data_IF_548000742769
#
_entry.id   IF_548000742769
#
_cell.length_a   1.000
_cell.length_b   1.000
_cell.length_c   1.000
_cell.angle_alpha   90.00
_cell.angle_beta   90.00
_cell.angle_gamma   90.00
#
_symmetry.space_group_name_H-M   'P 1'
#
loop_
_entity.id
_entity.type
_entity.pdbx_description
1 polymer ?
#
# COMPACT_ATOMS: atom_id res chain seq x y z
N UNK A 1 -16.28 47.24 -45.23
CA UNK A 1 -15.15 46.81 -44.35
C UNK A 1 -15.13 46.97 -42.85
N UNK A 2 -15.48 46.18 -42.28
CA UNK A 2 -15.77 46.74 -40.95
C UNK A 2 -14.91 45.79 -39.56
N UNK A 3 -13.84 46.35 -38.91
CA UNK A 3 -13.06 45.47 -38.37
C UNK A 3 -13.86 45.06 -36.89
N UNK A 4 -13.77 44.28 -36.88
CA UNK A 4 -14.24 43.53 -35.10
C UNK A 4 -13.26 43.71 -34.37
N UNK A 5 -13.23 44.09 -33.10
CA UNK A 5 -12.19 44.47 -32.05
C UNK A 5 -11.92 43.11 -30.99
N UNK A 6 -10.88 42.38 -31.54
CA UNK A 6 -10.10 41.58 -30.59
C UNK A 6 -10.60 41.38 -29.27
N UNK A 7 -11.14 40.37 -29.04
CA UNK A 7 -11.34 40.08 -26.94
C UNK A 7 -10.40 39.92 -26.47
N UNK A 8 -10.90 40.60 -25.45
CA UNK A 8 -9.79 40.88 -23.85
C UNK A 8 -8.96 39.45 -23.57
N UNK A 9 -7.49 39.74 -23.37
CA UNK A 9 -7.09 38.85 -22.49
C UNK A 9 -7.40 39.24 -20.87
N UNK A 10 -7.83 37.97 -20.58
CA UNK A 10 -7.99 37.83 -18.81
C UNK A 10 -7.13 37.20 -18.77
N UNK A 11 -6.08 38.63 -17.11
CA UNK A 11 -4.70 38.59 -16.36
C UNK A 11 -5.42 36.65 -15.84
N UNK A 12 -4.51 36.09 -15.22
CA UNK A 12 -4.83 35.03 -14.55
C UNK A 12 -5.04 35.43 -13.15
N UNK A 13 -5.92 35.26 -12.27
CA UNK A 13 -6.20 36.10 -10.72
C UNK A 13 -4.75 35.23 -9.68
N UNK A 14 -4.40 35.82 -9.55
CA UNK A 14 -3.14 35.13 -7.87
C UNK A 14 -4.45 34.33 -6.96
N UNK A 15 -4.12 32.73 -7.07
CA UNK A 15 -5.04 31.92 -6.34
C UNK A 15 -4.54 32.48 -4.99
N UNK A 16 -5.20 32.88 -4.01
CA UNK A 16 -5.30 33.00 -2.35
C UNK A 16 -5.20 31.64 -1.67
N UNK A 17 -4.97 30.42 -2.09
CA UNK A 17 -4.80 29.57 -1.25
C UNK A 17 -3.46 29.16 -0.96
N UNK A 18 -2.38 29.49 -0.98
CA UNK A 18 -1.25 29.28 -0.79
C UNK A 18 -0.82 28.81 0.55
N UNK A 19 -1.14 29.13 1.77
CA UNK A 19 -0.64 29.02 3.60
C UNK A 19 -2.00 27.84 3.77
N UNK A 20 -3.08 27.51 3.80
CA UNK A 20 -4.09 26.42 4.08
C UNK A 20 -3.86 25.43 3.37
N UNK A 21 -3.31 25.06 2.57
CA UNK A 21 -2.52 24.03 1.34
C UNK A 21 -1.43 23.24 1.84
N UNK A 22 -0.47 24.40 2.63
CA UNK A 22 0.78 24.46 2.69
C UNK A 22 0.60 23.32 4.55
N UNK A 23 0.00 24.01 5.09
CA UNK A 23 -0.84 23.40 6.30
C UNK A 23 -1.06 21.86 6.22
N UNK A 24 -1.81 22.12 5.48
CA UNK A 24 -2.65 20.64 5.31
C UNK A 24 -1.50 19.71 4.87
N UNK A 25 -1.09 20.03 3.72
CA UNK A 25 0.28 18.95 3.40
C UNK A 25 1.05 18.55 4.57
N UNK A 26 1.16 19.66 5.33
CA UNK A 26 2.53 19.39 6.15
C UNK A 26 1.64 17.88 7.29
N UNK A 27 0.75 18.53 8.06
CA UNK A 27 -0.61 17.37 8.48
C UNK A 27 -0.54 16.39 8.26
N UNK A 28 -0.96 16.19 6.39
CA UNK A 28 -1.30 14.70 5.81
C UNK A 28 0.24 13.99 6.05
N UNK A 29 1.29 14.70 5.66
CA UNK A 29 2.87 13.84 5.68
C UNK A 29 2.69 13.44 7.33
N UNK A 30 2.93 14.18 8.31
CA UNK A 30 2.56 13.72 9.79
C UNK A 30 2.15 12.21 10.18
N UNK A 31 0.61 12.50 9.72
CA UNK A 31 -0.43 11.32 9.70
C UNK A 31 0.04 9.89 9.07
N UNK A 32 1.03 10.45 8.02
CA UNK A 32 1.32 9.23 6.98
C UNK A 32 2.14 8.35 7.87
N UNK A 33 3.31 9.45 8.15
CA UNK A 33 4.65 8.89 9.18
C UNK A 33 4.25 8.41 10.24
N UNK A 34 3.15 8.53 10.78
CA UNK A 34 2.65 7.69 12.15
C UNK A 34 2.03 6.46 11.67
N UNK A 35 1.52 6.72 10.57
CA UNK A 35 0.93 5.62 10.37
C UNK A 35 1.78 4.23 9.71
N UNK A 36 2.91 5.04 8.59
CA UNK A 36 4.46 3.89 8.10
C UNK A 36 4.67 3.42 9.41
N UNK A 37 5.07 4.42 10.71
CA UNK A 37 5.97 3.85 11.66
C UNK A 37 5.23 2.42 12.70
N UNK A 38 3.68 3.09 12.60
CA UNK A 38 2.85 1.98 13.29
C UNK A 38 2.87 0.39 12.53
N UNK A 39 2.95 0.51 11.20
CA UNK A 39 3.00 -0.37 10.25
C UNK A 39 4.15 -1.31 10.37
N UNK A 40 5.14 -0.56 10.52
CA UNK A 40 6.62 -0.94 10.89
C UNK A 40 7.07 -1.83 11.84
N UNK A 41 6.21 -1.17 12.70
CA UNK A 41 6.33 -2.22 14.29
C UNK A 41 5.25 -3.15 14.48
N UNK A 42 4.08 -3.43 13.89
CA UNK A 42 3.37 -4.08 13.53
C UNK A 42 3.98 -5.85 12.76
N UNK A 43 4.64 -4.85 11.41
CA UNK A 43 5.34 -6.10 10.62
C UNK A 43 6.51 -6.66 11.54
N UNK A 44 7.72 -6.09 12.67
CA UNK A 44 8.60 -6.34 13.50
C UNK A 44 8.24 -7.32 14.16
N UNK A 45 7.33 -7.16 14.49
CA UNK A 45 6.55 -7.66 15.84
C UNK A 45 6.16 -9.38 15.23
N UNK A 46 5.34 -9.13 14.15
CA UNK A 46 4.67 -10.05 13.61
C UNK A 46 5.84 -11.11 12.58
N UNK A 47 6.93 -10.34 12.53
CA UNK A 47 7.49 -11.20 11.57
C UNK A 47 9.12 -11.86 12.52
N UNK A 48 9.07 -11.41 13.73
CA UNK A 48 10.56 -11.17 14.29
C UNK A 48 9.91 -11.94 15.72
N UNK A 49 8.76 -11.39 16.27
CA UNK A 49 8.40 -11.83 17.80
C UNK A 49 7.42 -13.38 17.78
N UNK A 50 6.64 -13.16 16.71
CA UNK A 50 5.75 -14.50 16.23
C UNK A 50 5.61 -15.17 14.91
N UNK A 51 7.01 -15.41 15.01
CA UNK A 51 7.58 -16.04 13.86
C UNK A 51 7.92 -16.76 13.53
N UNK A 52 7.87 -17.74 14.51
CA UNK A 52 8.31 -19.52 14.58
C UNK A 52 6.99 -20.45 13.82
N UNK A 53 7.62 -21.58 13.71
CA UNK A 53 6.16 -22.63 13.23
C UNK A 53 5.34 -22.70 14.58
N UNK A 54 5.99 -22.45 15.98
CA UNK A 54 5.15 -22.84 17.48
C UNK A 54 3.62 -21.64 17.08
N UNK A 55 4.36 -20.95 16.47
CA UNK A 55 3.39 -19.63 16.45
C UNK A 55 2.23 -19.86 14.68
N UNK A 56 2.24 -20.83 14.63
CA UNK A 56 1.46 -21.59 13.33
C UNK A 56 1.47 -21.32 12.04
N UNK A 57 3.36 -20.51 11.67
CA UNK A 57 3.40 -20.59 10.46
C UNK A 57 3.76 -21.62 9.65
N UNK A 58 3.19 -22.06 7.93
CA UNK A 58 3.71 -23.34 7.60
C UNK A 58 4.86 -22.93 6.34
N UNK A 59 5.67 -23.74 6.57
CA UNK A 59 6.56 -23.93 5.12
C UNK A 59 5.50 -24.17 4.08
N UNK A 60 5.45 -22.99 2.91
CA UNK A 60 4.98 -23.85 1.85
C UNK A 60 5.85 -24.21 0.56
N UNK A 61 6.27 -25.81 0.80
CA UNK A 61 6.79 -26.30 -0.46
C UNK A 61 6.53 -26.18 -1.69
N UNK A 62 7.11 -25.54 -2.81
CA UNK A 62 6.62 -25.15 -4.09
C UNK A 62 6.29 -26.31 -4.78
N UNK A 63 6.08 -26.99 -5.56
CA UNK A 63 6.39 -28.18 -6.51
C UNK A 63 7.80 -28.00 -7.10
N UNK A 64 8.24 -29.17 -7.79
CA UNK A 64 9.61 -29.16 -8.18
C UNK A 64 9.51 -28.99 -9.14
N UNK A 65 8.75 -28.50 -10.23
CA UNK A 65 8.77 -27.73 -11.23
C UNK A 65 9.14 -26.28 -11.16
N UNK A 66 7.97 -25.63 -10.17
CA UNK A 66 8.27 -24.10 -9.46
C UNK A 66 9.02 -23.89 -8.78
N UNK A 67 9.44 -24.90 -8.35
CA UNK A 67 11.50 -24.55 -7.50
C UNK A 67 12.35 -24.26 -8.77
N UNK A 68 12.23 -25.64 -9.48
CA UNK A 68 13.26 -25.37 -10.94
C UNK A 68 13.06 -23.93 -11.32
N UNK A 69 12.35 -23.45 -12.40
CA UNK A 69 11.78 -22.19 -12.40
C UNK A 69 11.76 -21.02 -12.10
N UNK A 70 11.21 -20.90 -10.45
CA UNK A 70 11.09 -19.56 -9.71
C UNK A 70 12.16 -19.61 -8.60
N UNK A 71 12.90 -20.84 -8.03
CA UNK A 71 14.19 -20.46 -6.67
C UNK A 71 14.76 -22.07 -7.15
N UNK A 72 15.38 -21.57 -8.20
CA UNK A 72 16.54 -22.66 -8.57
C UNK A 72 17.61 -22.81 -7.66
N UNK A 73 18.20 -21.58 -6.88
CA UNK A 73 19.03 -21.59 -5.94
C UNK A 73 18.92 -21.62 -4.50
N UNK A 74 17.88 -22.42 -4.40
CA UNK A 74 17.01 -22.54 -3.17
C UNK A 74 17.24 -21.22 -2.09
N UNK A 75 17.61 -20.13 -2.87
CA UNK A 75 17.41 -18.89 -1.96
C UNK A 75 16.24 -17.81 -1.19
N UNK A 76 15.30 -18.84 -1.61
CA UNK A 76 13.89 -18.39 -1.06
C UNK A 76 13.06 -19.23 -0.53
N UNK A 77 12.76 -18.92 0.53
CA UNK A 77 11.40 -20.27 1.38
C UNK A 77 10.48 -18.76 2.01
N UNK A 78 9.08 -19.69 1.74
CA UNK A 78 7.90 -19.28 1.74
C UNK A 78 7.21 -19.55 2.70
N UNK A 79 6.65 -18.77 3.63
CA UNK A 79 5.84 -19.63 4.94
C UNK A 79 4.08 -18.81 4.60
N UNK A 80 3.42 -19.47 5.32
CA UNK A 80 1.84 -19.06 5.13
C UNK A 80 1.21 -19.32 6.40
N UNK A 81 0.40 -18.09 7.27
CA UNK A 81 -0.29 -18.81 8.43
C UNK A 81 -1.85 -18.04 8.31
N UNK A 82 -2.76 -18.36 8.46
CA UNK A 82 -4.25 -17.98 8.54
C UNK A 82 -4.48 -16.82 9.88
N UNK A 83 -5.02 -15.92 9.69
CA UNK A 83 -4.62 -14.96 11.02
C UNK A 83 -5.89 -14.17 10.87
N UNK A 84 -6.84 -13.83 12.29
CA UNK A 84 -7.53 -12.81 11.74
C UNK A 84 -7.59 -10.96 11.23
N UNK A 85 -8.02 -10.24 11.28
CA UNK A 85 -7.62 -9.21 10.82
C UNK A 85 -7.67 -8.20 12.32
N UNK A 86 -6.22 -8.17 12.81
CA UNK A 86 -5.79 -7.40 13.63
C UNK A 86 -6.19 -6.30 14.08
N UNK A 87 -6.09 -5.29 12.34
CA UNK A 87 -6.78 -3.97 12.26
C UNK A 87 -8.34 -3.71 12.89
N UNK A 88 -9.27 -4.52 13.05
CA UNK A 88 -10.11 -4.63 13.59
C UNK A 88 -10.34 -4.20 15.20
N UNK A 89 -9.20 -4.61 15.67
CA UNK A 89 -9.33 -4.56 17.55
C UNK A 89 -8.72 -3.20 17.80
N UNK A 90 -7.91 -2.46 16.57
CA UNK A 90 -7.52 -0.89 16.60
C UNK A 90 -8.01 -0.37 16.22
N UNK A 91 -9.12 0.35 17.27
CA UNK A 91 -9.91 1.63 16.55
C UNK A 91 -8.94 2.43 15.79
N UNK A 92 -9.34 2.76 14.34
CA UNK A 92 -8.58 3.48 13.63
C UNK A 92 -8.72 4.73 14.20
N UNK A 93 -8.09 5.52 14.05
CA UNK A 93 -7.69 6.40 15.04
C UNK A 93 -8.73 7.39 15.17
N UNK A 94 -9.99 8.04 15.57
CA UNK A 94 -10.57 8.39 15.15
C UNK A 94 -10.23 9.70 14.72
N UNK A 95 -10.37 10.17 13.53
CA UNK A 95 -10.00 11.42 13.16
C UNK A 95 -10.81 12.37 13.83
N UNK A 96 -10.53 12.74 15.02
CA UNK A 96 -11.03 14.23 15.44
C UNK A 96 -10.88 15.41 14.80
N UNK A 97 -11.97 15.95 14.32
CA UNK A 97 -12.35 16.66 13.10
C UNK A 97 -13.52 16.90 12.53
N UNK A 98 -14.39 15.84 12.27
CA UNK A 98 -16.01 15.88 12.31
C UNK A 98 -16.58 16.49 13.24
N UNK A 99 -17.32 17.27 12.60
CA UNK A 99 -17.86 18.59 13.60
C UNK A 99 -19.12 17.72 14.51
N UNK A 100 -20.03 18.12 15.58
CA UNK A 100 -21.16 18.03 16.66
C UNK A 100 -22.34 18.21 16.08
N UNK A 101 -22.71 17.19 15.60
CA UNK A 101 -24.14 16.68 14.74
C UNK A 101 -24.39 15.49 14.94
N UNK A 102 -25.44 15.22 16.09
CA UNK A 102 -26.01 13.89 16.83
C UNK A 102 -26.89 13.10 16.51
N UNK A 103 -25.68 12.19 15.59
CA UNK A 103 -25.97 11.62 14.97
C UNK A 103 -26.01 9.81 15.63
N UNK A 104 -26.97 9.53 15.84
CA UNK A 104 -27.44 7.98 16.35
C UNK A 104 -26.77 7.02 15.85
N UNK A 105 -25.74 6.39 16.57
CA UNK A 105 -25.16 5.36 16.50
C UNK A 105 -24.83 4.04 15.35
N UNK A 106 -24.47 4.79 14.36
CA UNK A 106 -24.07 4.03 13.38
C UNK A 106 -22.37 4.10 13.06
N UNK A 107 -22.05 3.21 14.10
CA UNK A 107 -20.13 3.40 13.42
C UNK A 107 -20.07 2.47 11.93
N UNK A 108 -19.14 3.43 11.39
CA UNK A 108 -19.02 2.97 9.48
C UNK A 108 -17.96 2.09 9.60
N UNK A 109 -18.10 0.74 10.03
CA UNK A 109 -17.38 -0.41 9.81
C UNK A 109 -17.83 -0.99 8.38
N UNK A 110 -16.74 -1.51 7.73
CA UNK A 110 -17.14 -2.27 6.67
C UNK A 110 -18.68 -3.18 7.10
N UNK A 111 -19.53 -3.46 6.05
CA UNK A 111 -20.60 -4.11 6.53
C UNK A 111 -19.81 -5.71 6.33
N UNK A 112 -19.24 -5.77 5.63
CA UNK A 112 -18.39 -7.08 6.02
C UNK A 112 -17.39 -7.83 6.43
N UNK A 113 -17.30 -7.02 7.65
CA UNK A 113 -16.25 -7.01 8.42
C UNK A 113 -16.77 -8.16 9.10
N UNK A 114 -16.36 -9.51 9.31
CA UNK A 114 -16.17 -10.44 10.10
C UNK A 114 -15.06 -10.35 10.92
N UNK A 115 -15.19 -10.39 11.86
CA UNK A 115 -13.52 -10.40 13.11
C UNK A 115 -12.96 -11.80 12.92
N UNK A 116 -14.13 -12.67 13.17
CA UNK A 116 -13.33 -14.35 13.09
C UNK A 116 -13.26 -14.76 11.37
N UNK A 117 -13.27 -13.96 10.71
CA UNK A 117 -12.50 -14.41 9.05
C UNK A 117 -11.21 -14.26 9.07
N UNK A 118 -10.61 -15.38 8.51
CA UNK A 118 -9.15 -15.48 8.63
C UNK A 118 -8.64 -14.62 7.31
N UNK A 119 -7.71 -14.75 7.00
CA UNK A 119 -6.78 -14.02 5.89
C UNK A 119 -5.28 -14.70 6.01
N UNK A 120 -5.18 -15.52 4.58
CA UNK A 120 -4.02 -15.84 4.36
C UNK A 120 -2.94 -14.94 4.49
N UNK A 121 -1.67 -14.48 5.31
CA UNK A 121 -0.95 -14.47 5.38
C UNK A 121 0.57 -15.01 4.95
N UNK A 122 1.30 -14.12 3.99
CA UNK A 122 2.21 -14.68 3.25
C UNK A 122 3.83 -14.28 3.99
N UNK A 123 4.64 -15.00 4.35
CA UNK A 123 5.89 -14.42 4.82
C UNK A 123 6.94 -14.83 3.62
N UNK A 124 7.71 -14.47 3.08
CA UNK A 124 8.99 -14.63 2.50
C UNK A 124 10.70 -14.15 2.20
N UNK A 125 11.40 -14.97 3.07
CA UNK A 125 12.69 -15.10 3.27
C UNK A 125 13.81 -15.06 2.22
N UNK A 126 13.92 -14.21 1.23
CA UNK A 126 15.08 -14.49 0.08
C UNK A 126 16.30 -13.72 0.51
N UNK A 127 17.45 -14.01 0.05
CA UNK A 127 18.78 -13.83 -0.33
C UNK A 127 19.01 -13.35 -1.57
N UNK A 128 19.04 -11.92 -1.57
CA UNK A 128 19.39 -11.05 -2.94
C UNK A 128 21.00 -10.85 -2.67
N UNK A 129 21.97 -11.09 -3.48
CA UNK A 129 23.08 -10.32 -4.11
C UNK A 129 23.54 -9.16 -4.62
N UNK A 130 23.02 -7.92 -3.59
CA UNK A 130 22.86 -6.77 -3.49
C UNK A 130 22.83 -6.15 -2.58
N UNK A 131 23.55 -4.77 -2.29
CA UNK A 131 23.11 -4.31 -1.16
C UNK A 131 21.21 -3.79 -1.00
N UNK A 132 21.57 -3.52 0.16
CA UNK A 132 19.81 -3.26 0.16
C UNK A 132 19.36 -1.70 0.31
N UNK A 133 20.14 -0.73 -0.22
CA UNK A 133 19.98 0.48 -0.58
C UNK A 133 19.44 0.36 -2.16
N UNK A 134 20.20 -0.47 -3.02
CA UNK A 134 20.51 -0.96 -3.94
C UNK A 134 18.81 -1.62 -4.78
N UNK A 135 19.00 -2.46 -3.94
CA UNK A 135 17.52 -3.12 -3.64
C UNK A 135 16.04 -2.61 -3.88
N UNK A 136 16.36 -1.48 -2.86
CA UNK A 136 15.11 -0.38 -2.55
C UNK A 136 15.05 0.70 -3.57
N UNK A 137 15.75 0.97 -4.09
CA UNK A 137 16.09 1.96 -4.56
C UNK A 137 15.39 1.40 -6.56
N UNK A 138 15.69 -0.09 -6.17
CA UNK A 138 15.19 -0.59 -7.76
C UNK A 138 13.57 -1.49 -7.58
N UNK A 139 13.29 -1.64 -6.11
CA UNK A 139 11.77 -1.88 -6.07
C UNK A 139 11.14 -0.44 -6.30
N UNK A 140 11.61 0.61 -5.77
CA UNK A 140 10.72 1.99 -5.47
C UNK A 140 10.52 2.44 -6.85
N UNK A 141 11.34 2.54 -8.06
CA UNK A 141 10.88 2.85 -9.15
C UNK A 141 9.90 2.04 -9.90
N UNK A 142 8.68 3.09 -9.76
CA UNK A 142 7.29 2.77 -10.87
C UNK A 142 7.61 1.82 -12.23
N UNK A 143 8.88 2.47 -12.91
CA UNK A 143 9.18 1.98 -14.22
C UNK A 143 9.82 0.66 -14.47
N UNK A 144 9.97 0.13 -13.03
CA UNK A 144 11.31 -1.21 -13.35
C UNK A 144 9.95 -2.28 -12.92
N UNK A 145 8.83 -2.02 -12.28
CA UNK A 145 7.74 -2.34 -11.26
C UNK A 145 7.79 -3.99 -12.93
N UNK A 146 7.73 -3.84 -14.19
CA UNK A 146 7.22 -4.62 -15.14
C UNK A 146 8.23 -5.85 -15.49
N UNK A 147 9.73 -5.63 -14.64
CA UNK A 147 10.72 -6.29 -14.85
C UNK A 147 11.15 -7.44 -13.31
N UNK A 148 10.23 -7.21 -12.48
CA UNK A 148 9.89 -8.22 -11.58
C UNK A 148 8.56 -8.78 -11.02
N UNK A 149 7.95 -7.62 -11.59
CA UNK A 149 6.56 -8.42 -10.84
C UNK A 149 5.27 -8.63 -12.45
N UNK A 150 5.78 -9.77 -12.43
CA UNK A 150 4.68 -10.21 -13.92
C UNK A 150 3.34 -10.19 -14.03
N UNK A 151 2.53 -10.00 -12.35
CA UNK A 151 1.46 -10.01 -11.87
C UNK A 151 0.67 -8.55 -12.34
N UNK A 152 1.93 -7.69 -12.62
CA UNK A 152 0.60 -5.94 -12.32
C UNK A 152 1.26 -5.51 -14.25
N UNK A 153 0.14 -5.94 -14.21
CA UNK A 153 -0.07 -5.13 -16.12
C UNK A 153 0.04 -3.56 -16.00
N UNK A 154 -0.34 -2.98 -15.15
CA UNK A 154 -0.36 -1.10 -15.13
C UNK A 154 0.21 -0.82 -13.05
N UNK A 155 1.14 0.02 -13.75
CA UNK A 155 1.62 0.62 -12.16
C UNK A 155 1.19 2.59 -12.67
N UNK A 156 1.30 2.79 -11.10
CA UNK A 156 1.06 4.43 -11.89
C UNK A 156 1.43 5.02 -10.06
N UNK A 157 2.56 6.20 -10.30
CA UNK A 157 2.84 6.21 -9.03
C UNK A 157 1.69 7.97 -9.12
N UNK A 158 0.67 8.04 -8.03
CA UNK A 158 -0.37 8.84 -7.95
C UNK A 158 0.45 10.45 -7.33
N UNK A 159 0.46 10.18 -6.27
CA UNK A 159 1.08 11.67 -5.28
C UNK A 159 2.19 10.89 -4.55
N UNK A 160 3.21 11.73 -4.80
CA UNK A 160 4.85 11.95 -3.34
C UNK A 160 4.00 12.65 -2.29
N UNK A 161 4.03 11.86 -1.29
CA UNK A 161 3.03 12.04 0.07
C UNK A 161 4.68 12.77 0.96
N UNK A 162 6.13 11.94 0.85
CA UNK A 162 7.03 12.57 1.45
C UNK A 162 8.49 11.94 0.67
N UNK A 163 9.52 12.56 1.14
CA UNK A 163 10.62 11.51 -0.07
C UNK A 163 10.75 10.46 0.37
N UNK A 164 10.50 9.94 1.18
CA UNK A 164 10.21 7.81 0.96
C UNK A 164 9.00 7.54 1.38
N UNK A 165 7.71 8.37 0.80
CA UNK A 165 6.44 7.72 0.80
C UNK A 165 5.67 7.98 -0.30
N UNK A 166 4.96 7.78 -1.06
CA UNK A 166 3.89 7.77 -2.23
C UNK A 166 2.73 6.59 -1.93
N UNK A 167 1.51 7.41 -2.57
CA UNK A 167 0.51 6.53 -2.81
C UNK A 167 0.36 6.18 -4.60
N UNK A 168 0.45 4.83 -4.42
CA UNK A 168 0.52 4.14 -6.05
C UNK A 168 -0.82 3.30 -6.51
N UNK A 169 -1.07 3.31 -8.08
CA UNK A 169 -2.20 2.55 -8.07
C UNK A 169 -1.70 1.10 -8.86
N UNK A 170 -1.84 0.24 -8.99
CA UNK A 170 -1.76 -1.30 -9.79
C UNK A 170 -2.74 -1.73 -10.12
N UNK A 171 -2.68 -2.17 -11.29
CA UNK A 171 -3.59 -3.09 -11.83
C UNK A 171 -2.88 -4.97 -12.11
N UNK A 172 -3.78 -5.55 -11.64
CA UNK A 172 -3.51 -7.03 -12.42
C UNK A 172 -4.33 -7.62 -13.32
N UNK A 173 -3.97 -8.36 -13.87
CA UNK A 173 -4.50 -9.71 -14.82
C UNK A 173 -5.73 -10.51 -13.98
N UNK A 174 -6.51 -10.92 -14.96
CA UNK A 174 -7.34 -11.84 -14.55
C UNK A 174 -6.45 -13.13 -14.33
N UNK A 175 -6.44 -13.58 -12.76
CA UNK A 175 -5.84 -15.06 -12.67
C UNK A 175 -6.21 -15.95 -12.49
N UNK A 176 -6.10 -17.21 -13.32
CA UNK A 176 -7.00 -18.32 -13.46
C UNK A 176 -8.91 -18.02 -13.74
N UNK A 177 -9.55 -18.00 -12.60
CA UNK A 177 -10.60 -17.74 -12.23
C UNK A 177 -10.95 -16.25 -11.50
N UNK A 178 -9.77 -16.05 -10.78
CA UNK A 178 -9.96 -15.15 -9.85
C UNK A 178 -10.18 -13.76 -10.91
N UNK A 179 -11.67 -12.94 -11.07
CA UNK A 179 -11.50 -11.34 -11.63
C UNK A 179 -10.55 -10.63 -11.39
N UNK A 180 -9.71 -9.96 -12.61
CA UNK A 180 -8.90 -8.47 -12.53
C UNK A 180 -9.24 -7.78 -11.27
N UNK A 181 -8.04 -6.98 -10.85
CA UNK A 181 -7.94 -6.16 -9.63
C UNK A 181 -7.60 -4.92 -9.57
N UNK A 182 -7.79 -3.94 -8.97
CA UNK A 182 -6.73 -2.60 -9.18
C UNK A 182 -6.85 -2.59 -7.38
N UNK A 183 -5.84 -2.19 -6.94
CA UNK A 183 -5.78 -1.32 -5.49
C UNK A 183 -4.82 -0.36 -5.88
N UNK A 184 -4.97 0.73 -4.24
CA UNK A 184 -4.35 1.46 -4.14
C UNK A 184 -3.52 1.48 -2.68
N UNK A 185 -2.26 1.80 -2.91
CA UNK A 185 -1.54 1.65 -1.62
C UNK A 185 -0.66 2.49 -1.17
#
# INVERSE_FOLDING_TARGET
MAQEPAAGQQQPQPQQGGLGALASRRRRARDFDRVSLAVEKWAERLLFEEGGEEDGWREVSCNKLMRKKFNRDGNVKCYLKWMTDSRGESPAPKLEGGGDDDDDGGGGGDPNFDPDREHACVKVYATIDAPLEDVCLYLSDASRVPEYNSLVESHRDLEDVSPHSKITWGRCPQILFIKPRDFVT
#
